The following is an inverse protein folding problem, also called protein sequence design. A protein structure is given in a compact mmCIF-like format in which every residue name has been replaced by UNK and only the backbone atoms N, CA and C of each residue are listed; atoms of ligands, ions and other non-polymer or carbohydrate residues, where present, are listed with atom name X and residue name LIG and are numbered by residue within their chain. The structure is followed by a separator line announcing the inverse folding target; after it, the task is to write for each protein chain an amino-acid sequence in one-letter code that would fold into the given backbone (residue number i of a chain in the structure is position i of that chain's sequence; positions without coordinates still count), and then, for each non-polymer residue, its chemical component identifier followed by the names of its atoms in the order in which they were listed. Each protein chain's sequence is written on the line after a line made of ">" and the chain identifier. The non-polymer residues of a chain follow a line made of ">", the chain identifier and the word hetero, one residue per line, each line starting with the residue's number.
data_IF_856133542320
#
_entry.id   IF_856133542320
#
_cell.length_a   1.000
_cell.length_b   1.000
_cell.length_c   1.000
_cell.angle_alpha   90.00
_cell.angle_beta   90.00
_cell.angle_gamma   90.00
#
_symmetry.space_group_name_H-M   'P 1'
#
loop_
_entity.id
_entity.type
_entity.pdbx_description
1 polymer ?
#
# COMPACT_ATOMS: atom_id res chain seq x y z
N UNK A 1 38.15 -73.52 12.46
CA UNK A 1 37.26 -72.78 11.10
C UNK A 1 36.81 -72.26 12.06
N UNK A 2 36.74 -71.00 11.12
CA UNK A 2 36.05 -69.72 11.21
C UNK A 2 34.57 -69.35 12.38
N UNK A 3 34.29 -68.73 13.39
CA UNK A 3 33.28 -68.60 13.57
C UNK A 3 33.32 -66.71 13.30
N UNK A 4 32.44 -66.56 12.15
CA UNK A 4 31.83 -65.19 11.62
C UNK A 4 30.80 -64.18 12.61
N UNK A 5 31.11 -63.73 13.30
CA UNK A 5 29.86 -62.99 14.22
C UNK A 5 29.41 -61.37 13.23
N UNK A 6 28.43 -61.62 12.54
CA UNK A 6 28.02 -60.70 11.68
C UNK A 6 27.43 -59.05 12.47
N UNK A 7 28.02 -58.36 12.99
CA UNK A 7 27.82 -57.11 13.49
C UNK A 7 27.17 -56.21 12.65
N UNK A 8 25.51 -56.40 12.81
CA UNK A 8 24.58 -55.48 12.03
C UNK A 8 24.67 -54.07 12.46
N UNK A 9 25.09 -53.31 12.13
CA UNK A 9 25.15 -51.53 12.27
C UNK A 9 24.05 -51.11 11.90
N UNK A 10 22.86 -51.39 12.81
CA UNK A 10 21.59 -50.51 12.74
C UNK A 10 21.68 -48.74 12.49
N UNK A 11 22.11 -48.49 11.16
CA UNK A 11 22.40 -46.55 11.21
C UNK A 11 20.89 -46.41 11.19
N UNK A 12 20.90 -45.90 12.70
CA UNK A 12 19.40 -45.13 12.70
C UNK A 12 19.58 -43.20 11.95
N UNK A 13 18.89 -43.63 10.41
CA UNK A 13 18.58 -42.53 9.94
C UNK A 13 17.51 -41.71 10.81
N UNK A 14 18.10 -40.98 11.44
CA UNK A 14 17.39 -39.22 12.57
C UNK A 14 17.55 -38.79 11.11
N UNK A 15 15.96 -38.79 10.41
CA UNK A 15 15.39 -37.81 9.66
C UNK A 15 15.14 -36.23 9.87
N UNK A 16 16.22 -35.79 9.52
CA UNK A 16 16.17 -34.22 9.93
C UNK A 16 14.63 -33.95 9.26
N UNK A 17 13.70 -33.77 9.62
CA UNK A 17 12.49 -33.11 9.21
C UNK A 17 13.19 -31.81 9.61
N UNK A 18 13.15 -31.03 7.94
CA UNK A 18 13.16 -29.30 8.14
C UNK A 18 11.72 -29.65 8.01
N UNK A 19 11.55 -28.74 9.43
CA UNK A 19 10.37 -27.69 9.82
C UNK A 19 10.24 -26.96 8.61
N UNK A 20 9.37 -26.99 7.36
CA UNK A 20 9.41 -25.72 6.79
C UNK A 20 8.12 -25.08 7.93
N UNK A 21 9.12 -23.75 7.91
CA UNK A 21 8.72 -22.59 8.21
C UNK A 21 7.53 -22.05 7.36
N UNK A 22 6.27 -22.21 8.29
CA UNK A 22 5.02 -21.92 7.10
C UNK A 22 5.69 -20.43 7.38
N UNK A 23 5.45 -20.02 5.40
CA UNK A 23 5.51 -18.44 4.98
C UNK A 23 4.46 -17.67 5.86
N UNK A 24 4.47 -17.23 6.65
CA UNK A 24 3.16 -16.74 6.99
C UNK A 24 3.01 -15.40 5.74
N UNK A 25 1.95 -15.20 5.11
CA UNK A 25 1.68 -14.12 3.82
C UNK A 25 1.22 -13.13 4.49
N UNK A 26 2.10 -11.42 4.89
CA UNK A 26 1.30 -10.79 5.22
C UNK A 26 -0.13 -10.16 4.36
N UNK A 27 -0.47 -9.37 5.81
CA UNK A 27 -2.02 -8.67 4.94
C UNK A 27 -1.10 -7.20 4.80
N UNK A 28 -2.04 -6.65 3.12
CA UNK A 28 -2.26 -5.95 2.58
C UNK A 28 -2.52 -4.79 2.70
N UNK A 29 -2.56 -3.88 3.76
CA UNK A 29 -3.36 -2.50 3.32
C UNK A 29 -2.76 -1.50 2.99
N UNK A 30 -3.92 -1.05 1.82
CA UNK A 30 -2.97 0.27 1.16
C UNK A 30 -4.40 1.36 1.54
N UNK A 31 -3.88 2.49 2.00
CA UNK A 31 -4.86 3.45 2.75
C UNK A 31 -4.50 5.21 1.64
N UNK A 32 -5.53 5.66 0.55
CA UNK A 32 -5.30 6.26 -0.40
C UNK A 32 -6.16 7.29 0.33
N UNK A 33 -5.70 8.64 0.54
CA UNK A 33 -6.40 9.92 0.59
C UNK A 33 -6.89 10.27 -0.79
N UNK A 34 -7.75 11.10 -0.68
CA UNK A 34 -7.95 12.02 -1.96
C UNK A 34 -7.93 13.45 -1.50
N UNK A 35 -6.97 14.20 -1.97
CA UNK A 35 -6.65 15.75 -2.06
C UNK A 35 -6.21 15.85 -0.67
N UNK A 36 -4.71 14.90 -0.35
CA UNK A 36 -4.27 14.99 1.29
C UNK A 36 -2.90 15.39 0.60
N UNK A 37 -2.26 16.61 1.14
CA UNK A 37 -0.81 16.96 0.80
C UNK A 37 0.20 16.90 1.75
N UNK A 38 1.20 16.94 1.51
CA UNK A 38 2.57 16.41 1.96
C UNK A 38 2.26 17.52 3.46
N UNK A 39 2.41 18.47 3.72
CA UNK A 39 2.09 19.42 4.70
C UNK A 39 0.82 19.11 5.02
N UNK A 40 0.08 18.68 5.15
CA UNK A 40 -1.66 18.47 5.51
C UNK A 40 -1.25 17.25 7.21
N UNK A 41 0.13 16.19 7.20
CA UNK A 41 -0.20 15.16 8.15
C UNK A 41 0.85 15.95 9.21
N UNK A 42 0.63 16.52 10.77
CA UNK A 42 1.61 16.63 11.23
C UNK A 42 2.80 16.12 11.63
N UNK A 43 3.10 14.76 10.77
CA UNK A 43 4.52 14.40 10.87
C UNK A 43 5.34 14.67 9.86
N UNK A 44 4.49 15.86 9.11
CA UNK A 44 4.78 16.44 8.15
C UNK A 44 5.14 18.01 7.82
N UNK A 45 4.24 18.50 8.61
CA UNK A 45 3.91 19.50 8.58
C UNK A 45 4.61 20.35 9.94
N UNK A 46 4.49 22.08 9.67
CA UNK A 46 5.14 23.02 10.93
C UNK A 46 3.77 23.12 11.46
N UNK A 47 4.15 23.32 12.83
CA UNK A 47 3.16 24.03 14.09
C UNK A 47 2.02 24.28 14.13
N UNK A 48 1.26 24.60 13.17
CA UNK A 48 -0.27 24.48 12.91
C UNK A 48 -1.44 23.48 12.51
N UNK A 49 -0.62 22.59 11.76
CA UNK A 49 -1.21 21.60 11.57
C UNK A 49 -2.44 20.73 12.37
N UNK A 50 -3.43 20.23 12.26
CA UNK A 50 -4.48 19.57 12.76
C UNK A 50 -3.81 17.93 13.87
N UNK A 51 -3.94 17.90 14.46
CA UNK A 51 -3.78 16.89 15.33
C UNK A 51 -3.87 15.29 14.64
N UNK A 52 -3.06 14.85 14.05
CA UNK A 52 -3.28 13.36 13.69
C UNK A 52 -2.52 12.15 14.54
N UNK A 53 -2.62 12.16 15.47
CA UNK A 53 -1.62 11.14 16.54
C UNK A 53 -1.92 9.90 16.01
N UNK A 54 -2.95 9.12 15.22
CA UNK A 54 -2.48 7.57 14.99
C UNK A 54 -2.22 7.66 13.83
N UNK A 55 -2.03 8.75 12.57
CA UNK A 55 -1.33 8.79 11.08
C UNK A 55 -0.17 9.18 11.70
N UNK A 56 0.24 10.39 12.57
CA UNK A 56 1.88 10.74 12.80
C UNK A 56 2.36 9.25 13.46
N UNK A 57 1.70 8.59 14.25
CA UNK A 57 2.52 7.48 14.97
C UNK A 57 2.67 6.34 14.08
N UNK A 58 1.78 5.72 13.20
CA UNK A 58 2.27 4.94 12.06
C UNK A 58 3.39 5.33 11.44
N UNK A 59 3.56 6.72 10.94
CA UNK A 59 4.77 7.40 10.07
C UNK A 59 5.72 7.23 11.21
N UNK A 60 5.89 7.58 12.40
CA UNK A 60 6.91 8.09 13.32
C UNK A 60 7.87 6.39 13.80
N UNK A 61 6.41 5.05 13.73
CA UNK A 61 6.85 4.09 14.16
C UNK A 61 7.03 3.26 12.52
N UNK A 62 6.71 3.50 11.55
CA UNK A 62 7.36 3.23 9.99
C UNK A 62 8.77 3.68 9.39
N UNK A 63 8.51 3.76 7.81
CA UNK A 63 9.64 4.64 7.21
C UNK A 63 8.68 5.27 6.83
N UNK A 64 9.17 6.73 7.31
CA UNK A 64 8.47 8.17 6.40
C UNK A 64 9.42 8.60 5.26
N UNK A 65 8.78 9.27 4.35
CA UNK A 65 9.14 9.28 3.24
C UNK A 65 9.02 10.93 3.20
N UNK A 66 10.15 11.98 2.59
CA UNK A 66 10.06 13.11 2.75
C UNK A 66 9.83 13.45 1.37
N UNK A 67 10.31 12.53 0.17
CA UNK A 67 9.66 12.75 -1.26
C UNK A 67 8.71 11.39 -2.01
N UNK A 68 7.66 11.84 -0.99
CA UNK A 68 6.43 11.13 -1.96
C UNK A 68 5.59 11.89 -3.10
N UNK A 69 5.84 11.09 -4.56
CA UNK A 69 5.03 12.21 -5.50
C UNK A 69 4.01 10.72 -6.14
N UNK A 70 2.52 11.55 -6.28
CA UNK A 70 1.59 10.86 -7.39
C UNK A 70 2.38 11.62 -8.29
N UNK A 71 1.85 10.27 -9.35
CA UNK A 71 2.47 11.10 -10.97
C UNK A 71 1.22 11.37 -11.94
N UNK A 72 0.03 12.02 -10.97
CA UNK A 72 -1.00 12.34 -12.13
C UNK A 72 -1.86 13.10 -10.77
N UNK A 73 -2.26 14.75 -11.01
CA UNK A 73 -2.68 15.69 -10.44
C UNK A 73 -4.63 15.30 -10.46
N UNK A 74 -4.89 14.27 -10.76
CA UNK A 74 -6.22 13.69 -11.32
C UNK A 74 -6.41 12.29 -10.68
N UNK A 75 -7.29 12.55 -9.73
CA UNK A 75 -7.36 11.33 -8.91
C UNK A 75 -7.80 9.73 -9.67
N UNK A 76 -8.51 9.50 -10.76
CA UNK A 76 -8.98 8.67 -11.74
C UNK A 76 -7.66 8.21 -12.03
N UNK A 77 -6.44 9.26 -12.47
CA UNK A 77 -5.27 9.04 -13.51
C UNK A 77 -4.66 8.21 -12.55
N UNK A 78 -4.42 8.51 -11.00
CA UNK A 78 -3.41 8.14 -10.12
C UNK A 78 -4.11 6.87 -9.42
N UNK A 79 -5.24 6.81 -9.25
CA UNK A 79 -5.37 5.29 -9.07
C UNK A 79 -5.29 4.48 -10.30
N UNK A 80 -5.02 4.72 -11.23
CA UNK A 80 -4.97 3.77 -12.34
C UNK A 80 -3.45 3.50 -12.51
N UNK A 81 -2.64 4.52 -12.04
CA UNK A 81 -1.28 4.43 -11.76
C UNK A 81 -0.82 3.34 -10.73
N UNK A 82 -1.61 3.79 -9.67
CA UNK A 82 -1.16 2.92 -8.34
C UNK A 82 -1.57 1.37 -8.92
N UNK A 83 -2.59 1.45 -9.75
CA UNK A 83 -3.31 -0.17 -9.86
C UNK A 83 -2.82 -0.98 -10.61
N UNK A 84 -2.26 -0.38 -12.32
CA UNK A 84 -1.35 -0.66 -13.19
C UNK A 84 -0.25 -0.57 -13.36
N UNK A 85 0.51 -0.12 -12.49
CA UNK A 85 2.06 0.80 -12.63
C UNK A 85 2.04 1.36 -13.97
N UNK A 86 1.35 1.65 -14.44
CA UNK A 86 1.13 2.25 -15.90
C UNK A 86 1.08 4.04 -15.61
N UNK A 87 1.90 4.84 -16.39
CA UNK A 87 1.50 6.05 -15.96
C UNK A 87 0.34 6.71 -16.77
N UNK A 88 -0.97 6.98 -17.06
CA UNK A 88 -1.89 7.10 -17.68
C UNK A 88 -1.90 8.08 -19.45
N UNK A 89 -0.84 9.18 -19.62
CA UNK A 89 -0.28 9.49 -20.81
C UNK A 89 0.55 8.57 -21.52
N UNK A 90 1.15 7.46 -21.24
CA UNK A 90 2.16 6.23 -21.76
C UNK A 90 1.19 5.79 -22.40
N UNK A 91 -0.29 5.53 -22.65
CA UNK A 91 -0.90 4.49 -23.58
C UNK A 91 -0.61 4.26 -24.40
N UNK A 92 -0.01 2.79 -24.56
CA UNK A 92 -0.16 2.27 -25.70
C UNK A 92 -0.99 0.69 -25.29
N UNK A 93 -2.00 0.36 -26.57
CA UNK A 93 -3.09 0.00 -26.64
C UNK A 93 -2.47 -1.35 -26.12
N UNK A 94 -2.34 -1.91 -25.03
CA UNK A 94 -2.18 -3.44 -24.09
C UNK A 94 -3.27 -4.04 -23.97
N UNK A 95 -3.73 -4.81 -24.99
CA UNK A 95 -5.13 -5.37 -24.60
C UNK A 95 -5.20 -6.36 -22.97
N UNK A 96 -4.33 -6.16 -22.52
CA UNK A 96 -4.10 -7.24 -20.66
C UNK A 96 -3.16 -6.65 -20.40
N UNK A 97 -4.00 -5.33 -19.24
CA UNK A 97 -3.21 -4.83 -18.38
C UNK A 97 -3.45 -5.15 -16.86
N UNK A 98 -2.64 -6.37 -16.64
CA UNK A 98 -3.03 -6.72 -15.17
C UNK A 98 -3.01 -6.12 -14.48
N UNK A 99 -3.23 -6.15 -13.12
CA UNK A 99 -3.79 -5.11 -11.91
C UNK A 99 -3.07 -5.90 -10.85
N UNK A 100 -2.76 -5.05 -9.91
CA UNK A 100 -2.44 -5.32 -8.41
C UNK A 100 -3.56 -6.12 -7.87
N UNK A 101 -4.77 -6.15 -7.89
CA UNK A 101 -5.44 -7.09 -7.05
C UNK A 101 -5.45 -8.46 -7.58
N UNK A 102 -5.29 -8.30 -9.32
CA UNK A 102 -5.25 -9.11 -9.81
C UNK A 102 -4.01 -10.33 -9.55
N UNK A 103 -3.04 -9.76 -9.31
CA UNK A 103 -1.65 -9.95 -8.85
C UNK A 103 -1.66 -10.84 -7.36
N UNK A 104 -2.30 -9.74 -6.56
CA UNK A 104 -2.55 -10.34 -5.13
C UNK A 104 -3.15 -11.48 -5.27
N UNK A 105 -4.08 -11.76 -5.93
CA UNK A 105 -5.07 -13.31 -6.44
C UNK A 105 -4.42 -14.26 -6.76
N UNK A 106 -3.69 -14.18 -7.69
CA UNK A 106 -3.07 -15.31 -8.13
C UNK A 106 -1.97 -15.69 -7.37
N UNK A 107 -1.68 -15.08 -5.86
CA UNK A 107 -1.08 -15.95 -4.67
C UNK A 107 -1.58 -15.88 -3.89
N UNK A 108 -2.99 -16.05 -3.94
CA UNK A 108 -4.01 -16.86 -3.14
C UNK A 108 -4.63 -15.55 -2.19
N UNK A 109 -4.86 -13.75 -1.81
CA UNK A 109 -4.87 -13.21 -1.18
C UNK A 109 -6.80 -13.13 -1.57
N UNK A 110 -7.04 -12.79 -0.74
CA UNK A 110 -8.48 -12.36 -0.53
C UNK A 110 -8.52 -10.62 -0.79
N UNK A 111 -9.19 -10.29 -2.26
CA UNK A 111 -8.81 -8.52 -2.58
C UNK A 111 -10.30 -7.91 -2.40
N UNK A 112 -9.71 -6.58 -1.65
CA UNK A 112 -11.31 -5.83 -1.43
C UNK A 112 -10.87 -4.16 -1.28
N UNK A 113 -11.72 -3.77 -2.30
CA UNK A 113 -11.31 -2.17 -2.94
C UNK A 113 -13.06 -2.00 -1.62
N UNK A 114 -12.63 -0.84 -0.43
CA UNK A 114 -13.44 -0.06 0.53
C UNK A 114 -13.28 1.68 0.02
N UNK A 115 -14.73 2.38 0.22
CA UNK A 115 -14.57 3.55 0.53
C UNK A 115 -14.26 3.97 -1.05
N UNK A 116 -13.71 5.61 -0.97
CA UNK A 116 -13.61 5.99 -2.31
C UNK A 116 -12.69 5.52 -3.68
N UNK A 117 -13.79 5.29 -4.45
CA UNK A 117 -13.91 4.03 -5.84
C UNK A 117 -13.70 5.42 -6.71
N UNK A 118 -13.43 5.52 -8.03
CA UNK A 118 -14.01 6.19 -8.96
C UNK A 118 -15.41 6.01 -9.60
N UNK A 119 -16.32 6.81 -9.30
CA UNK A 119 -17.50 7.25 -9.78
C UNK A 119 -18.15 7.92 -8.99
N UNK A 120 -19.19 8.56 -9.19
CA UNK A 120 -20.02 9.97 -8.46
C UNK A 120 -21.28 8.82 -8.08
N UNK A 121 -21.86 7.63 -9.66
CA UNK A 121 -22.80 6.59 -8.98
C UNK A 121 -21.46 5.38 -8.76
N UNK A 122 -22.19 4.94 -7.55
CA UNK A 122 -21.84 3.54 -6.68
C UNK A 122 -21.69 2.12 -6.92
N UNK A 123 -22.96 2.15 -8.27
CA UNK A 123 -22.68 1.10 -8.66
C UNK A 123 -21.62 1.05 -10.19
N UNK A 124 -21.58 2.44 -10.70
CA UNK A 124 -20.27 1.60 -11.40
C UNK A 124 -18.75 2.24 -10.67
N UNK A 125 -18.56 2.61 -9.73
CA UNK A 125 -17.92 2.30 -8.79
C UNK A 125 -17.07 1.00 -8.69
N UNK A 126 -18.37 0.06 -8.12
CA UNK A 126 -18.16 -1.33 -7.55
C UNK A 126 -18.02 -1.94 -9.06
N UNK A 127 -18.75 -1.62 -9.97
CA UNK A 127 -18.40 -2.67 -11.07
C UNK A 127 -17.02 -2.54 -11.95
N UNK A 128 -16.57 -0.84 -11.50
CA UNK A 128 -14.84 -1.00 -12.05
C UNK A 128 -14.08 -1.07 -10.90
N UNK A 129 -13.89 -1.21 -9.73
CA UNK A 129 -13.43 -2.07 -8.81
C UNK A 129 -13.46 -3.64 -9.52
N UNK A 130 -14.49 -4.24 -9.34
CA UNK A 130 -14.46 -5.48 -10.15
C UNK A 130 -13.94 -5.73 -11.50
N UNK A 131 -14.03 -5.08 -12.44
CA UNK A 131 -13.17 -4.70 -13.40
C UNK A 131 -11.91 -5.10 -13.65
N UNK A 132 -11.34 -4.32 -12.40
CA UNK A 132 -10.01 -3.79 -12.18
C UNK A 132 -9.46 -5.35 -11.00
N UNK A 133 -10.35 -6.33 -10.87
CA UNK A 133 -9.90 -7.83 -10.68
C UNK A 133 -10.13 -7.76 -9.11
N UNK A 134 -11.07 -7.10 -8.27
CA UNK A 134 -11.37 -7.11 -6.73
C UNK A 134 -12.35 -7.93 -6.23
N UNK A 135 -11.81 -8.85 -5.36
CA UNK A 135 -13.10 -9.89 -5.05
C UNK A 135 -14.42 -8.73 -4.43
N UNK A 136 -14.13 -7.95 -3.33
CA UNK A 136 -15.30 -7.32 -3.36
C UNK A 136 -14.89 -5.77 -3.19
N UNK A 137 -16.05 -5.39 -3.44
CA UNK A 137 -15.91 -3.70 -3.61
C UNK A 137 -17.36 -2.82 -2.95
N UNK A 138 -17.26 -2.21 -2.16
CA UNK A 138 -18.13 -1.53 -1.45
C UNK A 138 -17.73 -0.08 -1.09
N UNK A 139 -18.37 0.04 0.34
CA UNK A 139 -17.93 2.14 0.63
C UNK A 139 -18.63 2.80 0.36
N UNK A 140 -20.17 2.77 0.44
CA UNK A 140 -21.11 4.69 -0.22
C UNK A 140 -20.17 5.35 0.23
N UNK A 141 -19.73 6.32 -0.18
CA UNK A 141 -18.95 7.80 -0.05
C UNK A 141 -20.07 8.74 -0.06
N UNK A 142 -20.93 9.08 0.73
CA UNK A 142 -21.57 10.37 0.30
C UNK A 142 -20.98 11.82 0.77
N UNK A 143 -20.83 12.49 -0.11
CA UNK A 143 -19.81 13.78 0.22
C UNK A 143 -20.15 14.70 1.25
N UNK A 144 -21.75 14.54 1.77
CA UNK A 144 -22.47 15.21 2.87
C UNK A 144 -22.12 14.71 4.36
N UNK A 145 -21.67 13.03 4.26
CA UNK A 145 -21.81 12.61 5.75
C UNK A 145 -20.56 11.73 6.22
N UNK A 146 -20.42 11.95 7.21
CA UNK A 146 -19.00 11.02 7.52
C UNK A 146 -19.00 9.68 7.13
N UNK A 147 -17.46 9.76 6.69
CA UNK A 147 -16.77 8.53 5.78
C UNK A 147 -17.24 6.91 7.19
N UNK A 148 -18.60 6.15 6.60
CA UNK A 148 -19.25 5.25 7.19
C UNK A 148 -18.68 4.00 6.28
N UNK A 149 -17.80 4.08 5.48
CA UNK A 149 -16.58 2.86 4.55
C UNK A 149 -16.09 2.12 5.58
N UNK A 150 -15.44 2.79 6.56
CA UNK A 150 -14.89 2.01 7.69
C UNK A 150 -14.83 0.96 8.71
N UNK A 151 -16.48 1.33 8.71
CA UNK A 151 -17.33 -0.05 9.37
C UNK A 151 -17.18 -1.28 8.73
N UNK A 152 -17.41 -0.97 7.06
CA UNK A 152 -18.10 -2.13 5.89
C UNK A 152 -16.03 -2.43 6.67
N UNK A 153 -14.91 -2.08 5.98
CA UNK A 153 -13.38 -2.43 5.84
C UNK A 153 -13.29 -3.25 7.48
N UNK A 154 -13.76 -2.94 8.71
CA UNK A 154 -13.78 -4.00 9.16
C UNK A 154 -14.61 -5.09 9.77
N UNK A 155 -15.79 -4.78 8.99
CA UNK A 155 -16.58 -6.22 9.02
C UNK A 155 -15.82 -7.17 7.57
N UNK A 156 -15.12 -6.42 6.76
CA UNK A 156 -14.52 -7.91 5.70
C UNK A 156 -12.99 -7.79 6.36
N UNK A 157 -12.30 -7.66 7.27
CA UNK A 157 -11.54 -7.66 7.84
C UNK A 157 -11.57 -9.16 8.67
N UNK A 158 -12.88 -8.92 9.29
CA UNK A 158 -13.57 -9.75 10.14
C UNK A 158 -13.67 -11.07 9.40
N UNK A 159 -14.50 -11.03 8.51
CA UNK A 159 -14.85 -11.82 7.32
C UNK A 159 -13.56 -12.90 6.98
N UNK A 160 -12.36 -12.38 6.43
CA UNK A 160 -11.41 -12.84 6.17
C UNK A 160 -10.86 -13.73 6.67
N UNK A 161 -11.23 -14.13 8.54
CA UNK A 161 -10.89 -15.27 9.16
C UNK A 161 -9.42 -15.77 9.00
N UNK A 162 -8.41 -14.32 9.57
CA UNK A 162 -6.96 -14.59 9.74
C UNK A 162 -6.61 -15.19 8.00
N UNK A 163 -7.40 -15.44 6.75
CA UNK A 163 -6.48 -15.50 5.25
C UNK A 163 -5.55 -14.28 5.39
N UNK A 164 -4.96 -14.59 3.96
CA UNK A 164 -4.12 -13.29 3.75
C UNK A 164 -5.09 -12.30 2.60
N UNK A 165 -5.42 -10.83 3.12
CA UNK A 165 -6.26 -10.30 2.02
C UNK A 165 -4.99 -8.89 1.68
N UNK A 166 -5.20 -8.61 0.76
CA UNK A 166 -5.07 -7.05 0.12
C UNK A 166 -6.42 -6.24 0.01
N UNK A 167 -6.67 -5.31 1.20
CA UNK A 167 -7.20 -4.22 1.34
C UNK A 167 -7.28 -3.08 0.71
N UNK A 168 -7.46 -2.95 -0.20
CA UNK A 168 -7.30 -1.10 -0.25
C UNK A 168 -8.51 -0.61 0.00
N UNK A 169 -8.00 0.95 0.76
CA UNK A 169 -9.22 1.61 1.71
C UNK A 169 -9.10 3.01 1.17
N UNK A 170 -9.90 3.38 0.32
CA UNK A 170 -9.78 4.80 -0.47
C UNK A 170 -10.67 5.52 0.75
N UNK A 171 -10.10 6.37 1.08
CA UNK A 171 -10.72 7.58 2.16
C UNK A 171 -11.10 8.85 1.28
N UNK A 172 -12.55 8.63 1.41
CA UNK A 172 -13.65 8.91 0.06
C UNK A 172 -13.86 10.51 0.69
N UNK A 173 -14.21 11.59 0.20
CA UNK A 173 -14.92 12.63 0.46
C UNK A 173 -14.05 13.50 1.07
N UNK A 174 -13.08 14.56 0.68
CA UNK A 174 -13.45 15.81 1.26
C UNK A 174 -14.88 16.11 1.19
N UNK A 175 -15.54 15.40 1.88
CA UNK A 175 -16.83 15.60 2.14
C UNK A 175 -16.56 17.29 3.07
N UNK A 176 -17.85 18.27 2.59
CA UNK A 176 -17.51 18.92 3.02
C UNK A 176 -17.56 19.72 5.29
N UNK A 177 -17.01 18.22 5.15
CA UNK A 177 -16.30 18.84 6.67
C UNK A 177 -15.73 17.56 7.42
N UNK A 178 -15.05 16.39 6.96
CA UNK A 178 -14.18 15.88 7.41
C UNK A 178 -12.78 16.56 7.33
N UNK A 179 -12.63 16.77 8.86
CA UNK A 179 -11.37 17.30 9.64
C UNK A 179 -10.31 16.24 9.40
N UNK A 180 -8.98 16.13 8.90
CA UNK A 180 -7.98 15.53 9.36
C UNK A 180 -8.08 15.10 11.10
N UNK A 181 -8.43 15.37 11.94
CA UNK A 181 -9.00 14.50 12.80
C UNK A 181 -10.07 13.71 13.08
N UNK A 182 -10.64 13.60 12.49
CA UNK A 182 -11.62 12.62 12.17
C UNK A 182 -11.25 11.16 11.02
N UNK A 183 -10.35 11.55 9.98
CA UNK A 183 -8.99 10.77 9.35
C UNK A 183 -8.73 9.83 10.15
N UNK A 184 -7.53 10.62 11.10
CA UNK A 184 -7.38 9.84 12.16
C UNK A 184 -7.96 9.34 13.20
N UNK A 185 -9.03 9.27 13.35
CA UNK A 185 -9.91 8.51 14.52
C UNK A 185 -10.17 7.34 13.42
N UNK A 186 -10.41 7.42 12.07
CA UNK A 186 -10.77 6.42 11.16
C UNK A 186 -9.78 5.26 11.46
N UNK A 187 -8.42 5.76 10.88
CA UNK A 187 -7.30 5.14 11.24
C UNK A 187 -6.97 4.62 12.39
N UNK A 188 -7.38 5.18 13.59
CA UNK A 188 -7.45 4.30 14.79
C UNK A 188 -8.09 2.98 15.37
N UNK A 189 -9.25 3.58 14.72
CA UNK A 189 -10.72 2.72 14.87
C UNK A 189 -10.24 1.38 13.71
N UNK A 190 -9.72 1.42 12.65
CA UNK A 190 -9.15 0.62 11.76
C UNK A 190 -8.24 -0.32 12.65
N UNK A 191 -7.13 0.15 13.06
CA UNK A 191 -6.28 -0.48 13.82
C UNK A 191 -6.36 -0.76 15.34
N UNK A 192 -7.25 -0.36 15.63
CA UNK A 192 -7.62 -1.49 16.43
C UNK A 192 -8.36 -2.59 16.30
N UNK A 193 -9.19 -2.26 15.28
CA UNK A 193 -9.61 -3.15 14.86
C UNK A 193 -9.11 -4.78 14.41
N UNK A 194 -7.64 -4.54 13.59
CA UNK A 194 -6.40 -5.06 13.84
C UNK A 194 -6.29 -6.03 14.92
N UNK A 195 -5.87 -4.87 15.90
CA UNK A 195 -5.00 -5.14 16.90
C UNK A 195 -5.71 -6.52 17.83
N UNK A 196 -7.20 -5.69 18.04
CA UNK A 196 -8.24 -6.83 18.54
C UNK A 196 -8.46 -8.47 18.11
N UNK A 197 -8.17 -8.97 16.57
CA UNK A 197 -7.84 -9.85 15.79
C UNK A 197 -6.42 -10.44 15.95
N UNK A 198 -5.73 -10.09 16.71
CA UNK A 198 -4.06 -10.36 16.30
C UNK A 198 -3.49 -10.25 14.91
N UNK A 199 -3.98 -9.76 13.91
CA UNK A 199 -3.42 -9.15 12.36
C UNK A 199 -2.57 -7.96 12.69
N UNK A 200 -2.72 -7.14 13.48
CA UNK A 200 -1.46 -5.83 12.84
C UNK A 200 -0.67 -6.31 13.09
N UNK A 201 0.17 -7.21 13.59
CA UNK A 201 1.56 -7.82 13.63
C UNK A 201 2.15 -8.62 12.01
N UNK A 202 0.72 -8.80 11.86
CA UNK A 202 1.07 -9.43 10.55
C UNK A 202 0.40 -8.65 9.22
N UNK A 203 0.11 -7.30 9.56
CA UNK A 203 -0.44 -6.24 8.50
C UNK A 203 0.82 -5.40 7.88
N UNK A 204 1.06 -5.11 6.91
CA UNK A 204 2.23 -4.08 6.59
C UNK A 204 0.77 -3.14 5.94
N UNK A 205 0.98 -2.11 6.36
CA UNK A 205 0.15 -1.03 5.93
C UNK A 205 1.13 0.28 5.16
N UNK A 206 0.73 0.32 4.20
CA UNK A 206 0.64 2.27 3.09
C UNK A 206 -0.45 2.77 2.98
N UNK A 207 0.28 4.42 3.20
CA UNK A 207 -0.51 5.28 3.87
C UNK A 207 -0.33 5.99 2.20
N UNK A 208 -0.65 6.75 1.70
CA UNK A 208 -0.11 8.03 1.02
C UNK A 208 -1.89 8.54 0.26
N UNK A 209 -1.70 9.30 -0.64
CA UNK A 209 -2.79 9.85 -1.34
C UNK A 209 -2.49 10.41 -2.93
N UNK A 210 -3.96 9.97 -3.41
CA UNK A 210 -4.04 10.21 -5.39
C UNK A 210 -3.23 11.27 -5.48
N UNK A 211 -3.81 12.67 -5.17
CA UNK A 211 -3.57 13.75 -5.41
C UNK A 211 -3.18 15.03 -4.53
N UNK A 212 -2.21 15.89 -4.20
CA UNK A 212 -2.09 16.70 -3.58
C UNK A 212 -3.03 18.18 -3.88
N UNK A 213 -3.95 18.32 -2.46
CA UNK A 213 -4.91 19.76 -2.67
C UNK A 213 -3.97 20.99 -2.49
N UNK A 214 -2.71 21.08 -2.83
CA UNK A 214 -1.74 22.29 -1.83
C UNK A 214 -0.43 22.72 -3.25
N UNK A 215 0.25 21.70 -3.82
CA UNK A 215 0.92 21.25 -4.36
C UNK A 215 1.06 21.28 -6.04
N UNK A 216 1.24 22.20 -6.71
CA UNK A 216 1.51 21.85 -7.67
C UNK A 216 2.56 20.56 -8.82
N UNK A 217 3.40 19.93 -8.03
CA UNK A 217 3.59 19.06 -7.90
C UNK A 217 3.28 17.69 -7.40
N UNK A 218 2.30 17.66 -6.91
CA UNK A 218 2.06 16.74 -6.70
C UNK A 218 2.64 15.83 -5.01
N UNK A 219 2.95 16.81 -4.60
CA UNK A 219 3.70 15.73 -2.98
C UNK A 219 3.23 15.62 -1.71
N UNK A 220 2.47 14.21 -2.17
CA UNK A 220 2.06 13.28 -1.38
C UNK A 220 2.48 13.05 -0.17
N UNK A 221 1.57 13.03 1.00
CA UNK A 221 2.25 11.78 2.07
C UNK A 221 2.60 10.71 1.85
N UNK A 222 3.72 9.75 1.95
CA UNK A 222 3.77 8.52 1.87
C UNK A 222 5.13 8.12 2.72
N UNK A 223 4.14 6.89 3.52
CA UNK A 223 4.65 6.09 4.49
C UNK A 223 4.23 4.54 4.13
N UNK A 224 5.22 4.00 5.28
CA UNK A 224 4.76 2.30 5.56
C UNK A 224 5.00 2.39 6.62
N UNK A 225 3.83 1.62 7.10
CA UNK A 225 4.51 0.65 8.46
C UNK A 225 4.37 -1.03 8.52
N UNK A 226 5.12 -1.41 9.81
CA UNK A 226 4.48 -2.56 10.25
C UNK A 226 5.33 -3.03 11.09
N UNK A 227 4.42 -3.52 12.10
CA UNK A 227 4.74 -3.54 13.69
C UNK A 227 5.47 -4.64 13.88
N UNK A 228 7.13 -4.42 14.32
CA UNK A 228 8.01 -5.17 14.82
C UNK A 228 8.48 -5.88 13.54
N UNK A 229 8.06 -5.36 12.12
CA UNK A 229 9.36 -5.84 10.98
C UNK A 229 9.76 -4.93 10.81
N UNK A 230 9.08 -3.47 10.52
CA UNK A 230 10.30 -2.05 10.02
C UNK A 230 10.34 -1.60 11.13
N UNK A 231 11.47 -1.20 11.54
CA UNK A 231 12.18 -0.38 12.80
C UNK A 231 12.23 1.63 12.08
N UNK A 232 11.99 2.51 12.71
CA UNK A 232 11.51 3.78 12.69
C UNK A 232 12.86 4.35 12.16
N UNK A 233 12.45 4.54 10.32
CA UNK A 233 13.63 5.73 9.58
C UNK A 233 12.31 6.94 9.18
N UNK A 234 13.40 7.98 9.20
CA UNK A 234 12.80 8.98 8.06
C UNK A 234 13.42 9.05 6.74
N UNK A 235 13.31 8.79 5.41
CA UNK A 235 14.03 8.93 4.33
C UNK A 235 13.47 9.93 2.95
N UNK A 236 14.70 10.04 2.46
CA UNK A 236 14.69 11.27 1.34
C UNK A 236 14.59 10.60 0.31
N UNK A 237 14.81 9.41 0.16
CA UNK A 237 13.98 8.22 -1.13
C UNK A 237 12.79 8.91 -2.19
N UNK A 238 13.06 8.94 -3.14
CA UNK A 238 12.18 9.68 -4.26
C UNK A 238 11.30 8.28 -4.12
N UNK A 239 9.91 8.70 -4.22
CA UNK A 239 8.92 7.13 -3.98
C UNK A 239 7.66 7.74 -4.46
N UNK A 240 6.71 6.78 -5.05
CA UNK A 240 5.38 6.93 -5.50
C UNK A 240 4.35 5.72 -5.04
N UNK A 241 3.36 6.06 -5.33
CA UNK A 241 2.60 4.68 -5.24
C UNK A 241 2.40 4.23 -6.76
N UNK A 242 2.60 4.64 -7.90
CA UNK A 242 2.81 4.11 -9.13
C UNK A 242 4.37 2.79 -8.78
N UNK A 243 4.37 2.50 -7.58
CA UNK A 243 5.60 1.36 -7.14
C UNK A 243 5.11 0.59 -6.73
N UNK A 244 4.00 0.53 -6.23
CA UNK A 244 3.66 -0.44 -5.24
C UNK A 244 3.14 -1.47 -5.78
N UNK A 245 2.61 -1.48 -7.31
CA UNK A 245 2.13 -2.84 -7.83
C UNK A 245 3.98 -3.90 -7.83
N UNK A 246 5.24 -3.82 -8.63
CA UNK A 246 6.01 -4.03 -8.48
C UNK A 246 6.56 -4.51 -7.00
N UNK A 247 6.64 -3.74 -6.13
CA UNK A 247 6.90 -3.33 -4.85
C UNK A 247 6.52 -4.65 -3.77
N UNK A 248 5.07 -4.83 -3.89
CA UNK A 248 4.18 -4.94 -3.45
C UNK A 248 4.30 -6.64 -3.89
N UNK A 249 4.20 -6.52 -5.57
CA UNK A 249 4.57 -8.29 -5.81
C UNK A 249 5.50 -8.57 -5.65
N UNK A 250 6.82 -7.73 -5.77
CA UNK A 250 8.04 -8.46 -5.14
C UNK A 250 8.14 -9.32 -3.19
N UNK A 251 7.20 -8.66 -2.95
CA UNK A 251 6.95 -8.58 -1.27
C UNK A 251 6.60 -9.87 -1.44
N UNK A 252 5.28 -10.27 -2.23
CA UNK A 252 4.79 -11.34 -1.79
C UNK A 252 4.64 -12.48 -3.13
N UNK A 253 6.19 -12.81 -3.94
CA UNK A 253 6.80 -13.66 -4.63
C UNK A 253 6.11 -13.74 -5.75
N UNK A 254 5.28 -12.02 -6.23
CA UNK A 254 4.14 -12.60 -7.13
C UNK A 254 4.89 -12.39 -8.38
N UNK A 255 5.26 -13.03 -9.89
CA UNK A 255 6.19 -12.52 -11.17
C UNK A 255 5.01 -10.87 -11.15
N UNK A 256 5.94 -10.23 -11.46
CA UNK A 256 6.17 -8.27 -12.20
C UNK A 256 6.05 -8.39 -13.61
N UNK A 257 5.06 -8.10 -14.07
CA UNK A 257 4.78 -8.14 -15.51
C UNK A 257 6.32 -6.83 -16.05
N UNK A 258 6.39 -7.14 -16.97
CA UNK A 258 7.47 -6.33 -18.20
C UNK A 258 6.54 -5.59 -18.19
N UNK A 259 7.30 -4.51 -18.90
CA UNK A 259 6.45 -3.10 -19.27
C UNK A 259 6.22 -2.22 -19.05
N UNK A 260 6.36 -1.79 -17.40
CA UNK A 260 5.47 -1.30 -16.76
C UNK A 260 6.58 0.05 -16.14
N UNK A 261 5.78 1.10 -15.86
CA UNK A 261 6.23 2.12 -15.36
C UNK A 261 6.76 2.25 -13.89
N UNK A 262 6.27 1.41 -13.00
CA UNK A 262 6.49 0.78 -11.85
C UNK A 262 7.80 0.00 -11.82
N UNK A 263 8.72 0.86 -10.73
CA UNK A 263 9.74 -0.26 -10.20
C UNK A 263 9.50 -0.50 -8.76
N UNK A 264 10.76 -1.58 -8.37
CA UNK A 264 10.51 -2.46 -7.46
C UNK A 264 11.65 -1.83 -6.43
N UNK A 265 10.64 -1.40 -5.18
CA UNK A 265 11.61 -0.82 -4.25
C UNK A 265 11.00 -1.02 -2.85
N UNK A 266 10.89 -2.64 -3.00
CA UNK A 266 10.54 -3.40 -0.93
C UNK A 266 11.55 -2.99 -0.47
N UNK A 267 12.72 -2.93 -0.49
CA UNK A 267 13.79 -2.70 0.23
C UNK A 267 13.51 -1.25 0.52
N UNK A 268 12.93 -0.20 -0.09
CA UNK A 268 12.97 1.16 0.65
C UNK A 268 11.64 1.54 1.38
N UNK A 269 10.63 0.37 0.97
CA UNK A 269 9.65 0.54 1.86
C UNK A 269 9.68 -0.80 2.93
N UNK A 270 10.61 -1.31 2.79
CA UNK A 270 11.22 -2.00 4.52
C UNK A 270 11.65 -1.46 5.61
N UNK A 271 12.25 -0.46 5.02
CA UNK A 271 13.53 0.84 5.54
C UNK A 271 14.80 0.06 5.72
N UNK A 272 15.36 -0.75 4.71
CA UNK A 272 16.29 -1.48 4.23
C UNK A 272 17.67 -0.92 3.45
N UNK A 273 16.68 -0.07 2.67
CA UNK A 273 17.08 0.74 1.55
C UNK A 273 17.04 2.23 1.84
N UNK A 274 17.84 3.34 1.83
CA UNK A 274 17.55 4.60 1.56
C UNK A 274 17.83 5.00 0.13
N UNK A 275 17.73 4.25 -0.93
CA UNK A 275 17.42 4.67 -2.41
C UNK A 275 16.26 3.71 -3.01
N UNK A 276 15.90 4.74 -3.40
CA UNK A 276 14.66 4.35 -4.49
C UNK A 276 15.10 5.11 -6.05
N UNK A 277 13.42 6.11 -6.29
CA UNK A 277 13.91 6.32 -7.63
C UNK A 277 15.31 7.54 -7.97
N UNK A 278 15.84 7.27 -8.99
CA UNK A 278 16.57 8.23 -9.30
C UNK A 278 15.52 9.38 -10.30
N UNK A 279 14.84 9.23 -10.85
CA UNK A 279 13.53 10.07 -10.97
C UNK A 279 12.18 9.64 -10.78
N UNK A 280 11.12 10.99 -11.16
CA UNK A 280 9.79 10.78 -11.64
C UNK A 280 9.43 11.44 -12.44
N UNK A 281 8.44 11.17 -13.90
CA UNK A 281 7.57 11.86 -14.35
C UNK A 281 5.96 11.88 -13.84
N UNK A 282 5.70 13.27 -13.77
CA UNK A 282 4.48 13.37 -13.35
C UNK A 282 3.91 14.21 -14.61
N UNK A 283 2.15 14.04 -14.36
CA UNK A 283 1.40 15.32 -15.07
C UNK A 283 0.96 15.95 -14.04
N UNK A 284 0.99 17.58 -14.49
CA UNK A 284 0.17 18.05 -13.39
C UNK A 284 -0.73 18.97 -14.62
N UNK A 285 -1.93 19.31 -13.98
CA UNK A 285 -2.39 20.02 -14.86
C UNK A 285 -2.65 19.88 -15.98
N UNK A 286 -2.46 18.90 -16.87
CA UNK A 286 -1.76 18.77 -18.59
C UNK A 286 -0.70 19.45 -19.14
N UNK A 287 0.28 19.53 -17.61
CA UNK A 287 1.60 19.44 -18.11
C UNK A 287 2.72 18.66 -17.52
N UNK A 288 3.81 18.15 -18.33
CA UNK A 288 4.71 17.01 -17.80
C UNK A 288 5.92 17.43 -17.13
N UNK A 289 5.97 16.98 -16.17
CA UNK A 289 7.19 17.28 -15.40
C UNK A 289 7.72 16.37 -14.85
N UNK A 290 9.45 16.66 -14.69
CA UNK A 290 10.56 15.79 -14.10
C UNK A 290 10.79 16.07 -12.78
N UNK A 291 10.49 15.36 -11.81
CA UNK A 291 11.17 15.14 -10.86
C UNK A 291 12.05 14.46 -10.60
N UNK A 292 13.60 14.92 -9.70
CA UNK A 292 14.68 13.63 -9.55
C UNK A 292 14.98 14.19 -8.27
N UNK A 293 15.29 12.55 -7.98
CA UNK A 293 15.97 12.83 -6.32
C UNK A 293 17.25 13.72 -6.64
N UNK A 294 17.05 14.42 -5.33
CA UNK A 294 18.18 15.39 -5.23
C UNK A 294 19.33 14.69 -4.85
N UNK A 295 20.13 15.50 -5.98
CA UNK A 295 21.92 14.67 -6.02
C UNK A 295 22.78 15.51 -4.80
N UNK A 296 21.85 16.07 -3.56
CA UNK A 296 22.26 16.83 -2.56
C UNK A 296 23.33 16.42 -1.49
N UNK A 297 24.51 15.79 -1.47
CA UNK A 297 25.09 15.36 -0.42
C UNK A 297 25.43 14.29 -0.09
N UNK A 298 26.46 13.58 -0.83
CA UNK A 298 27.36 12.25 -0.66
C UNK A 298 28.79 13.05 -0.62
N UNK A 299 28.37 13.86 0.24
CA UNK A 299 30.43 14.54 1.06
C UNK A 299 30.40 13.86 2.40
#
# INVERSE_FOLDING_TARGET
>A
MKNVYLLVCMVLFVGCTSSDSIVVKPNLLVIMADSLSYVDIGVYGQDSVSTTPNIDKLAQEGVCFTHGYSVSSNSVSGQYALMTGKCPWKKAVEEETITLPEMMKKVGYKTAAIGSWHSEVEQMAEESARQMGFDYSGGEVDMNLPDCSIYEAMNLISQFKKEPFFLYYGLGGTAVSSTHEEIDEYIGKLLSCLADREMLDNTLIVFSSYRSSVDDNNHVPFFVYWKGKISPVVSDALVSPVDLIASLGKLVGVSVPEGLDSHEYVNAFMGKSLEAREDLVLEVQGEMRRISANSNGRT
#
